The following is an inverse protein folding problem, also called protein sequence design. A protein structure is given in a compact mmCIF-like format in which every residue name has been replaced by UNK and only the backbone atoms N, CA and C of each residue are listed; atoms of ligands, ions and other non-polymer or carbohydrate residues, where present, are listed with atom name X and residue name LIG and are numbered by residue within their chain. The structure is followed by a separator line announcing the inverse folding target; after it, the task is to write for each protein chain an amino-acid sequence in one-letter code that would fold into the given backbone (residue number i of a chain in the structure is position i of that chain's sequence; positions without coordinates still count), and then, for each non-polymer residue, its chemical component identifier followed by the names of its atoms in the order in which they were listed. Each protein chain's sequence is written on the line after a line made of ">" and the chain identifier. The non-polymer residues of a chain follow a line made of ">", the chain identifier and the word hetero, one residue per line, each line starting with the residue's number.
data_IF_190449813200
#
_entry.id   IF_190449813200
#
_cell.length_a   1.000
_cell.length_b   1.000
_cell.length_c   1.000
_cell.angle_alpha   90.00
_cell.angle_beta   90.00
_cell.angle_gamma   90.00
#
_symmetry.space_group_name_H-M   'P 1'
#
loop_
_entity.id
_entity.type
_entity.pdbx_description
1 polymer ?
#
# COMPACT_ATOMS: atom_id res chain seq x y z
N UNK A 1 30.84 -12.25 -7.74
CA UNK A 1 30.50 -10.73 -7.39
C UNK A 1 29.56 -10.43 -6.09
N UNK A 2 30.00 -9.88 -5.14
CA UNK A 2 28.65 -9.89 -4.02
C UNK A 2 27.88 -8.49 -4.10
N UNK A 3 26.59 -9.09 -4.02
CA UNK A 3 25.74 -7.71 -4.67
C UNK A 3 25.49 -7.04 -3.46
N UNK A 4 25.18 -6.03 -3.61
CA UNK A 4 25.27 -4.66 -2.83
C UNK A 4 24.10 -4.71 -1.92
N UNK A 5 24.17 -4.76 -0.92
CA UNK A 5 22.61 -5.06 0.35
C UNK A 5 21.72 -3.92 -0.32
N UNK A 6 20.69 -4.62 -0.07
CA UNK A 6 18.95 -4.47 -0.90
C UNK A 6 18.25 -2.99 -0.13
N UNK A 7 18.79 -2.90 0.77
CA UNK A 7 18.43 -1.95 1.83
C UNK A 7 19.22 -2.03 2.85
N UNK A 8 19.17 -0.99 4.12
CA UNK A 8 19.45 -1.03 5.31
C UNK A 8 18.00 -0.85 5.99
N UNK A 9 18.16 -1.59 7.56
CA UNK A 9 17.02 -1.42 8.39
C UNK A 9 16.70 -0.44 8.98
N UNK A 10 15.64 0.87 8.00
CA UNK A 10 15.22 1.93 8.67
C UNK A 10 14.31 1.92 9.62
N UNK A 11 14.28 2.73 10.71
CA UNK A 11 13.64 2.55 11.58
C UNK A 11 12.48 4.22 10.29
N UNK A 12 11.40 3.30 9.48
CA UNK A 12 10.00 4.06 9.06
C UNK A 12 10.96 5.62 8.71
N UNK A 13 11.57 5.36 7.36
CA UNK A 13 12.24 6.83 6.81
C UNK A 13 11.46 7.35 5.62
N UNK A 14 11.18 8.53 6.45
CA UNK A 14 10.03 9.47 5.68
C UNK A 14 10.87 9.62 4.51
N UNK A 15 10.95 9.58 3.24
CA UNK A 15 11.28 10.18 2.15
C UNK A 15 10.85 9.05 0.74
N UNK A 16 9.90 8.03 1.09
CA UNK A 16 9.18 7.59 -0.64
C UNK A 16 8.23 8.17 -0.99
N UNK A 17 7.92 8.59 -2.31
CA UNK A 17 7.32 9.47 -2.88
C UNK A 17 5.77 9.00 -2.51
N UNK A 18 5.55 8.09 -1.48
CA UNK A 18 3.94 7.08 -1.24
C UNK A 18 4.38 6.72 -0.20
N UNK A 19 3.90 7.22 0.50
CA UNK A 19 3.95 7.00 1.96
C UNK A 19 2.41 6.50 2.95
N UNK A 20 1.74 7.02 1.83
CA UNK A 20 -0.10 7.08 1.88
C UNK A 20 -0.30 5.87 1.69
N UNK A 21 -1.58 5.80 2.55
CA UNK A 21 -2.19 4.05 3.04
C UNK A 21 -1.96 3.51 4.32
N UNK A 22 -1.27 3.92 5.17
CA UNK A 22 -1.15 3.81 6.31
C UNK A 22 -1.66 4.40 7.75
N UNK A 23 -2.38 3.76 8.31
CA UNK A 23 -2.93 4.80 9.50
C UNK A 23 -1.87 4.29 10.50
N UNK A 24 -1.28 5.53 11.60
CA UNK A 24 -1.23 5.64 12.84
C UNK A 24 0.06 4.38 13.21
N UNK A 25 1.67 4.26 12.31
CA UNK A 25 2.18 3.39 12.43
C UNK A 25 2.47 3.36 13.90
N UNK A 26 2.83 4.94 14.39
CA UNK A 26 3.70 5.43 15.31
C UNK A 26 3.13 5.04 17.03
N UNK A 27 1.53 5.20 17.26
CA UNK A 27 1.35 4.15 18.81
C UNK A 27 2.03 2.87 18.84
N UNK A 28 2.25 2.28 17.89
CA UNK A 28 2.80 0.58 17.78
C UNK A 28 4.41 0.82 17.22
N UNK A 29 4.97 1.80 16.95
CA UNK A 29 6.13 1.50 16.27
C UNK A 29 7.23 1.33 17.30
N UNK A 30 7.30 0.79 18.57
CA UNK A 30 7.85 0.35 19.14
C UNK A 30 7.96 -1.24 19.52
N UNK A 31 6.67 -2.18 18.83
CA UNK A 31 6.60 -3.00 19.23
C UNK A 31 6.52 -3.78 17.57
N UNK A 32 5.95 -3.30 16.35
CA UNK A 32 5.83 -3.28 15.12
C UNK A 32 7.32 -2.73 14.38
N UNK A 33 8.28 -3.55 13.50
CA UNK A 33 9.05 -3.28 12.40
C UNK A 33 8.47 -3.51 11.39
N UNK A 34 8.56 -2.25 10.92
CA UNK A 34 8.14 -2.19 9.13
C UNK A 34 9.40 -1.82 8.47
N UNK A 35 9.93 -2.49 7.44
CA UNK A 35 10.61 -1.84 6.30
C UNK A 35 10.28 -2.02 4.98
N UNK A 36 11.11 -1.51 3.92
CA UNK A 36 10.40 -1.78 2.72
C UNK A 36 11.89 -2.42 2.03
N UNK A 37 11.72 -2.89 1.04
CA UNK A 37 12.89 -3.15 0.01
C UNK A 37 12.38 -2.77 -1.42
N UNK A 38 13.68 -3.18 -2.19
CA UNK A 38 13.30 -2.59 -3.67
C UNK A 38 13.45 -3.89 -3.83
N UNK A 39 12.33 -4.50 -5.63
CA UNK A 39 12.14 -5.83 -6.27
C UNK A 39 13.15 -6.04 -6.94
N UNK A 40 13.74 -7.07 -7.06
CA UNK A 40 15.00 -7.41 -8.36
C UNK A 40 14.27 -6.05 -9.51
N UNK A 41 15.70 -6.06 -10.52
CA UNK A 41 15.45 -4.60 -11.56
C UNK A 41 14.04 -5.06 -12.75
N UNK A 42 14.73 -6.72 -12.96
CA UNK A 42 13.42 -6.50 -13.74
C UNK A 42 11.99 -6.66 -13.88
N UNK A 43 12.23 -6.58 -12.28
CA UNK A 43 10.17 -6.24 -11.60
C UNK A 43 10.13 -5.22 -11.48
N UNK A 44 11.20 -4.45 -11.66
CA UNK A 44 11.04 -2.96 -10.99
C UNK A 44 9.57 -1.65 -12.47
N UNK A 45 8.87 -2.48 -13.15
CA UNK A 45 8.75 -2.19 -14.04
C UNK A 45 7.03 -2.27 -13.24
N UNK A 46 7.21 -3.55 -12.34
CA UNK A 46 5.51 -4.16 -12.69
C UNK A 46 5.66 -4.05 -10.83
N UNK A 47 6.56 -4.13 -9.97
CA UNK A 47 6.46 -3.90 -8.02
C UNK A 47 6.98 -2.39 -8.07
N UNK A 48 6.00 -1.87 -7.45
CA UNK A 48 6.79 -0.56 -6.59
C UNK A 48 8.03 -0.67 -5.42
N UNK A 49 7.88 -2.19 -4.89
CA UNK A 49 8.10 -2.04 -3.55
C UNK A 49 7.97 -3.50 -2.79
N UNK A 50 8.66 -4.31 -2.20
CA UNK A 50 8.17 -5.02 -0.91
C UNK A 50 7.91 -4.51 0.49
N UNK A 51 7.24 -5.29 1.40
CA UNK A 51 7.20 -4.53 2.60
C UNK A 51 7.12 -5.68 3.96
N UNK A 52 7.47 -5.38 4.63
CA UNK A 52 7.65 -6.63 5.65
C UNK A 52 7.49 -6.00 6.82
N UNK A 53 6.14 -6.38 7.29
CA UNK A 53 6.13 -6.35 9.08
C UNK A 53 6.25 -7.28 10.17
N UNK A 54 6.91 -7.05 11.11
CA UNK A 54 6.76 -8.10 12.30
C UNK A 54 6.10 -7.19 13.70
N UNK A 55 5.79 -8.10 14.21
CA UNK A 55 5.08 -7.54 15.39
C UNK A 55 5.38 -8.66 16.32
N UNK A 56 5.20 -8.07 17.95
CA UNK A 56 5.11 -8.75 19.22
C UNK A 56 4.51 -8.25 20.11
N UNK A 57 3.39 -8.77 20.29
CA UNK A 57 1.68 -8.02 20.95
C UNK A 57 2.04 -9.00 22.07
N UNK A 58 2.90 -10.10 22.80
CA UNK A 58 2.82 -10.77 23.62
C UNK A 58 2.35 -9.68 24.91
N UNK A 59 1.09 -10.40 25.58
CA UNK A 59 0.91 -9.78 27.02
C UNK A 59 -0.16 -8.47 26.89
N UNK A 60 -0.41 -8.05 25.17
CA UNK A 60 -1.11 -6.69 24.81
C UNK A 60 -2.12 -7.25 24.93
N UNK A 61 -3.41 -6.13 24.46
CA UNK A 61 -4.60 -6.38 23.77
C UNK A 61 -4.76 -6.63 22.27
N UNK A 62 -5.18 -6.83 21.95
CA UNK A 62 -5.32 -7.42 20.41
C UNK A 62 -5.17 -5.88 19.34
N UNK A 63 -4.14 -5.40 18.36
CA UNK A 63 -3.58 -4.43 18.05
C UNK A 63 -4.89 -3.98 16.81
N UNK A 64 -5.49 -3.66 16.32
CA UNK A 64 -6.40 -3.59 15.28
C UNK A 64 -5.85 -2.17 14.49
N UNK A 65 -5.08 -2.72 13.30
CA UNK A 65 -4.70 -1.92 12.26
C UNK A 65 -5.68 -1.83 11.23
N UNK A 66 -5.87 -0.36 10.65
CA UNK A 66 -6.77 0.00 9.71
C UNK A 66 -6.19 0.15 8.63
N UNK A 67 -6.63 -0.29 7.18
CA UNK A 67 -5.56 -0.40 6.17
C UNK A 67 -6.45 0.86 5.08
N UNK A 68 -6.24 1.59 4.52
CA UNK A 68 -6.50 2.27 4.09
C UNK A 68 -6.62 1.83 2.24
N UNK A 69 -7.44 2.47 1.95
CA UNK A 69 -7.74 2.50 -0.01
C UNK A 69 -6.34 3.38 -0.23
N UNK A 70 -5.81 2.48 -1.58
CA UNK A 70 -4.82 2.84 -2.56
C UNK A 70 -4.83 1.96 -3.82
N UNK A 71 -4.42 2.62 -5.24
CA UNK A 71 -4.77 2.27 -6.01
C UNK A 71 -3.37 1.71 -6.55
N UNK A 72 -3.68 -0.08 -6.05
CA UNK A 72 -2.72 -0.48 -6.11
C UNK A 72 -3.20 -2.02 -5.96
N UNK A 73 -2.50 -2.78 -6.63
CA UNK A 73 -2.91 -4.42 -6.05
C UNK A 73 -1.95 -4.95 -5.25
N UNK A 74 -2.02 -5.48 -4.26
CA UNK A 74 -1.52 -6.01 -3.49
C UNK A 74 -0.87 -7.45 -3.17
N UNK A 75 0.20 -8.05 -3.27
CA UNK A 75 0.46 -9.55 -2.64
C UNK A 75 0.37 -9.57 -1.02
N UNK A 76 -0.14 -10.21 -0.73
CA UNK A 76 -0.02 -10.38 1.12
C UNK A 76 0.74 -12.03 1.14
N UNK A 77 1.17 -12.41 2.29
CA UNK A 77 1.96 -13.90 2.92
C UNK A 77 1.84 -13.43 4.18
N UNK A 78 1.26 -14.07 5.04
CA UNK A 78 1.11 -14.15 6.54
C UNK A 78 1.26 -15.56 7.69
N UNK A 79 1.76 -14.86 8.80
CA UNK A 79 1.42 -16.15 9.42
C UNK A 79 0.26 -16.62 10.19
N UNK A 80 0.02 -15.28 10.52
CA UNK A 80 -1.43 -14.60 11.09
C UNK A 80 -2.42 -15.27 10.93
N UNK A 81 -4.02 -14.38 10.74
CA UNK A 81 -5.16 -14.66 10.78
C UNK A 81 -5.02 -15.05 9.17
N UNK A 82 -6.03 -15.87 8.97
CA UNK A 82 -6.21 -16.74 7.58
C UNK A 82 -7.26 -14.88 7.13
N UNK A 83 -6.92 -14.64 5.89
CA UNK A 83 -8.33 -13.94 5.32
C UNK A 83 -9.32 -14.90 4.25
N UNK A 84 -10.38 -14.57 4.60
CA UNK A 84 -11.55 -15.26 4.23
C UNK A 84 -11.69 -14.41 2.57
N UNK A 85 -11.43 -15.99 1.77
CA UNK A 85 -11.44 -15.33 0.37
C UNK A 85 -12.42 -16.53 -0.18
N UNK A 86 -13.52 -16.00 -1.80
CA UNK A 86 -14.37 -17.20 -1.95
C UNK A 86 -14.01 -18.59 -2.02
N UNK A 87 -12.82 -18.78 -2.06
CA UNK A 87 -12.37 -20.06 -1.93
C UNK A 87 -12.14 -20.61 -1.04
N UNK A 88 -12.46 -19.75 0.18
CA UNK A 88 -12.21 -20.17 1.73
C UNK A 88 -11.09 -19.45 2.51
N UNK A 89 -10.29 -19.60 3.52
CA UNK A 89 -9.76 -18.93 4.45
C UNK A 89 -8.26 -19.07 3.80
N UNK A 90 -7.68 -18.43 3.51
CA UNK A 90 -6.20 -18.48 3.19
C UNK A 90 -5.37 -17.05 4.03
N UNK A 91 -4.00 -17.94 4.11
CA UNK A 91 -2.58 -16.82 4.69
C UNK A 91 -1.88 -16.64 3.95
N UNK A 92 -2.35 -16.73 2.06
CA UNK A 92 -1.63 -15.60 0.94
C UNK A 92 -2.89 -15.64 0.31
N UNK A 93 -2.92 -14.35 -0.58
CA UNK A 93 -4.00 -13.48 -1.11
C UNK A 93 -2.95 -12.44 -1.96
N UNK A 94 -4.23 -12.54 -3.08
CA UNK A 94 -4.15 -11.06 -4.07
C UNK A 94 -5.17 -10.07 -3.34
N UNK A 95 -4.59 -8.64 -2.72
CA UNK A 95 -5.47 -7.90 -2.93
C UNK A 95 -6.01 -7.01 -4.11
N UNK A 96 -6.58 -7.08 -4.58
CA UNK A 96 -7.31 -6.27 -5.83
C UNK A 96 -6.95 -4.39 -5.06
N UNK A 97 -7.64 -3.87 -6.22
CA UNK A 97 -7.72 -2.00 -5.22
C UNK A 97 -9.39 -2.48 -4.74
N UNK A 98 -8.86 -2.69 -3.03
CA UNK A 98 -9.95 -2.24 -2.38
C UNK A 98 -10.17 -0.76 -2.44
N UNK A 99 -11.36 -0.37 -2.59
CA UNK A 99 -12.16 0.81 -2.16
C UNK A 99 -12.21 1.59 -1.10
N UNK A 100 -12.40 0.63 -0.51
CA UNK A 100 -12.75 0.72 1.08
C UNK A 100 -11.90 0.79 2.12
N UNK A 101 -11.56 0.94 3.32
CA UNK A 101 -10.97 0.52 4.55
C UNK A 101 -11.66 -0.42 4.77
N UNK A 102 -10.05 -1.76 5.18
CA UNK A 102 -10.63 -2.56 6.14
C UNK A 102 -9.91 -3.01 7.50
N UNK A 103 -10.16 -3.45 8.14
CA UNK A 103 -9.27 -3.56 9.79
C UNK A 103 -8.79 -4.72 9.78
N UNK A 104 -6.87 -4.78 10.25
CA UNK A 104 -6.36 -5.99 10.40
C UNK A 104 -6.31 -6.35 11.60
N UNK A 105 -6.37 -7.26 12.42
CA UNK A 105 -6.18 -7.63 13.80
C UNK A 105 -4.96 -8.23 14.39
N UNK A 106 -4.06 -8.06 14.63
CA UNK A 106 -2.50 -8.58 15.04
C UNK A 106 -3.11 -9.08 16.49
N UNK A 107 -2.06 -9.74 16.80
CA UNK A 107 -2.42 -10.94 18.10
C UNK A 107 -1.12 -11.58 18.56
N UNK A 108 -0.43 -11.66 19.90
CA UNK A 108 0.46 -12.43 19.75
C UNK A 108 1.83 -11.91 19.04
N UNK A 109 2.46 -12.43 18.63
CA UNK A 109 3.89 -12.60 17.86
C UNK A 109 3.20 -13.11 15.91
N UNK A 110 4.35 -12.32 15.08
CA UNK A 110 3.85 -12.79 13.80
C UNK A 110 4.14 -11.74 12.61
N UNK A 111 4.23 -11.87 11.41
CA UNK A 111 4.57 -11.19 10.31
C UNK A 111 4.04 -11.27 9.23
N UNK A 112 4.02 -9.70 8.62
CA UNK A 112 3.49 -10.16 7.14
C UNK A 112 4.49 -9.50 6.01
N UNK A 113 4.32 -10.25 5.31
CA UNK A 113 4.86 -9.49 3.33
C UNK A 113 4.17 -9.48 2.77
N UNK A 114 4.78 -8.83 1.78
CA UNK A 114 3.86 -8.32 0.93
C UNK A 114 4.58 -7.58 0.05
N UNK A 115 4.11 -8.03 -1.78
CA UNK A 115 4.87 -6.83 -2.56
C UNK A 115 2.98 -5.41 -3.07
N UNK A 116 3.49 -4.66 -3.14
CA UNK A 116 2.34 -3.67 -3.84
C UNK A 116 2.78 -3.12 -4.94
N UNK A 117 2.17 -3.36 -6.17
CA UNK A 117 2.49 -3.77 -7.76
C UNK A 117 2.30 -2.23 -8.15
N UNK A 118 2.58 -1.22 -8.77
CA UNK A 118 2.43 -0.09 -9.54
C UNK A 118 1.07 -0.38 -10.45
N UNK A 119 0.28 1.00 -10.04
CA UNK A 119 -0.93 0.77 -10.94
C UNK A 119 -0.58 0.64 -12.18
N UNK A 120 -1.17 -0.40 -12.82
CA UNK A 120 -0.93 -0.96 -14.00
C UNK A 120 -0.27 -2.47 -14.18
N UNK A 121 0.73 -2.27 -13.24
CA UNK A 121 1.87 -2.75 -13.05
C UNK A 121 1.41 -4.49 -12.72
N UNK A 122 0.17 -4.83 -11.83
CA UNK A 122 -0.48 -6.22 -12.02
C UNK A 122 -1.46 -6.97 -13.44
N UNK A 123 -1.61 -5.91 -14.32
CA UNK A 123 -2.11 -6.74 -15.44
C UNK A 123 -1.28 -7.29 -16.17
N UNK A 124 0.15 -7.75 -16.64
CA UNK A 124 0.58 -8.71 -17.17
C UNK A 124 0.44 -10.25 -16.18
N UNK A 125 -0.01 -10.12 -14.88
CA UNK A 125 0.25 -11.43 -13.86
C UNK A 125 -1.33 -11.88 -14.03
N UNK A 126 -2.25 -10.76 -13.91
CA UNK A 126 -3.71 -11.51 -14.30
C UNK A 126 -4.31 -11.95 -15.60
N UNK A 127 -3.68 -11.57 -16.48
CA UNK A 127 -4.09 -11.95 -17.70
C UNK A 127 -5.88 -10.89 -18.10
N UNK A 128 -6.03 -10.50 -17.65
CA UNK A 128 -7.58 -10.26 -17.64
C UNK A 128 -7.52 -8.36 -16.81
N UNK A 129 -8.58 -7.78 -17.04
CA UNK A 129 -8.83 -6.71 -16.34
C UNK A 129 -8.53 -6.69 -15.30
N UNK A 130 -7.86 -5.28 -14.78
CA UNK A 130 -7.74 -5.33 -13.24
C UNK A 130 -8.96 -4.80 -12.85
N UNK A 131 -10.27 -4.87 -12.81
CA UNK A 131 -11.41 -4.38 -12.31
C UNK A 131 -11.86 -5.60 -12.50
N UNK A 132 -12.10 -6.52 -12.80
CA UNK A 132 -12.42 -8.08 -12.44
C UNK A 132 -12.19 -8.24 -11.10
N UNK A 133 -10.75 -8.03 -10.26
CA UNK A 133 -10.72 -7.70 -8.94
C UNK A 133 -10.87 -6.49 -7.94
N UNK A 134 -11.39 -5.89 -8.40
CA UNK A 134 -11.74 -4.81 -7.85
C UNK A 134 -12.43 -5.09 -6.68
N UNK A 135 -12.38 -4.86 -5.45
CA UNK A 135 -12.80 -5.26 -4.04
C UNK A 135 -12.84 -6.66 -3.40
N UNK A 136 -11.98 -7.32 -4.37
CA UNK A 136 -11.82 -9.08 -3.76
C UNK A 136 -10.32 -8.98 -3.40
N UNK A 137 -10.43 -10.33 -2.69
CA UNK A 137 -9.41 -11.25 -2.45
C UNK A 137 -9.10 -12.57 -2.98
N UNK A 138 -8.08 -12.40 -3.68
CA UNK A 138 -8.37 -13.88 -4.41
C UNK A 138 -7.23 -14.54 -3.41
N UNK A 139 -7.29 -15.82 -3.39
CA UNK A 139 -6.45 -16.55 -3.08
C UNK A 139 -4.92 -16.84 -4.55
N UNK A 140 -3.84 -16.51 -3.18
CA UNK A 140 -2.05 -16.61 -4.21
C UNK A 140 -2.37 -17.45 -5.33
N UNK A 141 -3.13 -18.26 -5.05
CA UNK A 141 -2.82 -19.89 -6.16
C UNK A 141 -3.53 -19.09 -6.89
N UNK A 142 -4.40 -18.53 -7.24
CA UNK A 142 -5.69 -18.56 -8.09
C UNK A 142 -5.21 -17.46 -9.51
N UNK A 143 -3.64 -16.54 -8.69
CA UNK A 143 -3.12 -15.88 -10.09
C UNK A 143 -1.58 -16.58 -10.33
N UNK A 144 -1.05 -17.46 -9.13
CA UNK A 144 -0.08 -17.87 -9.19
C UNK A 144 -0.12 -19.48 -8.81
N UNK A 145 0.10 -20.01 -9.80
CA UNK A 145 0.18 -21.87 -9.50
C UNK A 145 0.88 -21.91 -9.11
N UNK A 146 2.14 -21.97 -8.81
CA UNK A 146 3.35 -21.99 -7.72
C UNK A 146 3.23 -21.31 -6.74
N UNK A 147 2.42 -20.59 -6.37
CA UNK A 147 1.67 -20.25 -4.97
C UNK A 147 1.86 -20.49 -3.70
N UNK A 148 1.57 -21.83 -3.31
CA UNK A 148 1.60 -22.51 -2.50
C UNK A 148 2.75 -23.00 -1.99
N UNK A 149 3.67 -23.66 -3.10
CA UNK A 149 4.86 -24.18 -2.77
C UNK A 149 5.96 -22.54 -2.06
N UNK A 150 5.84 -21.50 -2.77
CA UNK A 150 6.80 -20.15 -2.70
C UNK A 150 6.25 -19.95 -1.16
N UNK A 151 4.84 -19.94 -1.06
CA UNK A 151 4.47 -19.59 0.39
C UNK A 151 4.47 -20.44 1.81
N UNK A 152 4.52 -22.03 1.17
CA UNK A 152 5.10 -22.74 2.16
C UNK A 152 6.62 -23.04 2.66
N UNK A 153 7.78 -22.20 1.19
CA UNK A 153 8.94 -21.73 1.97
C UNK A 153 9.10 -20.46 2.52
N UNK A 154 8.49 -19.62 2.28
CA UNK A 154 8.39 -18.28 2.83
C UNK A 154 8.44 -18.40 4.37
N UNK A 155 7.25 -19.33 4.55
CA UNK A 155 6.88 -19.62 5.95
C UNK A 155 8.01 -20.20 6.54
N UNK A 156 8.18 -21.16 6.49
CA UNK A 156 9.61 -21.70 7.01
C UNK A 156 10.86 -20.62 7.14
N UNK A 157 10.85 -20.09 6.13
CA UNK A 157 12.10 -18.99 6.09
C UNK A 157 12.10 -18.21 7.40
N UNK A 158 10.95 -17.23 7.59
CA UNK A 158 10.42 -16.23 8.86
C UNK A 158 10.15 -17.27 9.81
N UNK A 159 9.43 -17.97 10.06
CA UNK A 159 9.59 -19.17 11.16
C UNK A 159 10.85 -19.27 11.84
N UNK A 160 11.96 -18.91 11.43
CA UNK A 160 13.68 -19.26 11.62
C UNK A 160 13.38 -17.81 12.51
N UNK A 161 12.43 -17.46 13.67
CA UNK A 161 12.82 -16.43 14.43
C UNK A 161 13.91 -17.42 16.06
N UNK A 162 15.19 -17.71 15.89
CA UNK A 162 16.29 -17.65 17.37
C UNK A 162 16.57 -16.58 17.21
N UNK A 163 16.26 -15.98 18.61
CA UNK A 163 16.50 -14.70 19.24
C UNK A 163 18.07 -14.50 18.77
N UNK A 164 17.18 -12.92 19.39
CA UNK A 164 18.97 -11.92 19.86
C UNK A 164 20.41 -11.92 18.94
N UNK A 165 20.60 -12.82 17.55
CA UNK A 165 22.11 -12.81 17.25
C UNK A 165 22.13 -11.23 15.96
N UNK A 166 21.81 -10.68 15.90
CA UNK A 166 21.84 -9.80 15.24
C UNK A 166 22.81 -10.02 13.88
N UNK A 167 23.06 -10.75 13.64
CA UNK A 167 24.12 -11.21 12.23
C UNK A 167 23.17 -11.87 11.14
N UNK A 168 22.13 -12.70 11.77
CA UNK A 168 21.45 -14.17 10.87
C UNK A 168 20.21 -13.18 10.52
N UNK A 169 19.97 -12.42 11.13
CA UNK A 169 18.58 -12.02 10.41
C UNK A 169 18.21 -11.04 9.27
N UNK A 170 19.63 -10.80 8.82
CA UNK A 170 19.88 -10.15 7.82
C UNK A 170 19.53 -11.18 6.10
N UNK A 171 20.09 -12.48 6.75
CA UNK A 171 20.32 -13.95 5.77
C UNK A 171 18.74 -14.07 5.33
N UNK A 172 18.01 -14.73 6.38
CA UNK A 172 16.44 -15.48 6.17
C UNK A 172 15.41 -14.02 5.41
N UNK A 173 15.44 -12.57 5.26
CA UNK A 173 14.84 -11.48 5.01
C UNK A 173 15.12 -11.10 3.28
N UNK A 174 16.30 -11.68 2.91
CA UNK A 174 17.13 -11.56 1.67
C UNK A 174 16.87 -12.98 1.14
N UNK A 175 16.27 -13.99 2.12
CA UNK A 175 16.25 -15.41 1.21
C UNK A 175 14.20 -14.98 1.01
N UNK A 176 13.96 -14.51 1.78
CA UNK A 176 12.09 -14.41 1.13
C UNK A 176 11.83 -13.14 0.79
N UNK A 177 12.96 -12.25 0.36
CA UNK A 177 12.92 -11.36 -0.94
C UNK A 177 13.34 -11.99 -2.05
N UNK A 178 13.95 -12.54 -2.56
CA UNK A 178 14.78 -13.52 -3.82
C UNK A 178 13.45 -14.65 -4.04
N UNK A 179 12.60 -14.96 -2.84
CA UNK A 179 11.68 -15.87 -3.35
C UNK A 179 10.44 -14.99 -3.83
N UNK A 180 10.61 -14.05 -3.40
CA UNK A 180 9.29 -13.40 -4.10
C UNK A 180 9.62 -12.58 -5.47
N UNK A 181 10.67 -12.25 -5.38
CA UNK A 181 11.58 -12.40 -6.92
C UNK A 181 11.19 -13.35 -8.21
N UNK A 182 11.41 -14.96 -7.49
CA UNK A 182 11.52 -15.98 -8.12
C UNK A 182 10.22 -16.32 -8.38
N UNK A 183 8.96 -16.03 -7.90
CA UNK A 183 7.59 -16.44 -7.75
C UNK A 183 7.28 -15.42 -8.91
N UNK A 184 7.54 -13.96 -8.72
CA UNK A 184 6.84 -12.98 -9.92
C UNK A 184 7.88 -13.25 -11.21
N UNK A 185 8.60 -13.59 -11.30
CA UNK A 185 9.90 -13.84 -12.24
C UNK A 185 9.17 -15.33 -12.83
N UNK A 186 8.65 -16.00 -12.48
CA UNK A 186 8.57 -17.61 -12.70
C UNK A 186 6.84 -17.64 -13.76
N UNK A 187 6.57 -16.30 -13.51
CA UNK A 187 4.96 -16.20 -14.03
C UNK A 187 5.23 -15.54 -15.22
N UNK A 188 6.35 -15.12 -15.69
CA UNK A 188 6.61 -14.97 -16.92
C UNK A 188 5.99 -13.07 -17.71
N UNK A 189 5.97 -12.46 -16.52
CA UNK A 189 5.40 -10.97 -17.25
C UNK A 189 6.14 -10.26 -18.42
N UNK A 190 5.05 -9.85 -19.17
CA UNK A 190 5.54 -9.21 -20.48
C UNK A 190 5.43 -7.84 -19.99
N UNK A 191 6.67 -6.93 -20.10
CA UNK A 191 6.43 -5.59 -20.02
C UNK A 191 4.83 -4.79 -20.98
N UNK A 192 4.62 -4.25 -20.67
CA UNK A 192 3.67 -3.73 -21.14
C UNK A 192 3.88 -2.19 -21.28
N UNK A 193 4.21 -1.30 -22.25
CA UNK A 193 4.24 0.42 -22.46
C UNK A 193 3.18 0.96 -21.85
N UNK A 194 1.58 -0.06 -22.29
CA UNK A 194 0.73 1.27 -21.62
C UNK A 194 0.28 0.56 -19.97
N UNK A 195 1.20 0.06 -19.37
CA UNK A 195 1.11 0.05 -18.20
C UNK A 195 1.78 0.73 -17.37
N UNK A 196 3.30 1.65 -18.44
CA UNK A 196 3.94 2.12 -17.63
C UNK A 196 2.99 3.57 -17.78
N UNK A 197 2.41 3.94 -18.78
CA UNK A 197 1.49 5.33 -19.10
C UNK A 197 0.52 5.23 -18.17
N UNK A 198 -0.13 4.20 -17.73
CA UNK A 198 -1.20 4.24 -16.97
C UNK A 198 -0.72 4.43 -15.38
N UNK A 199 0.69 4.05 -14.89
CA UNK A 199 0.91 4.35 -14.00
C UNK A 199 1.61 5.67 -14.06
N UNK A 200 2.21 6.31 -15.00
CA UNK A 200 2.19 7.95 -14.68
C UNK A 200 1.38 8.62 -14.99
N UNK A 201 0.13 8.35 -15.43
CA UNK A 201 -1.19 8.99 -15.55
C UNK A 201 -1.59 9.22 -13.87
N UNK A 202 -1.41 8.07 -12.91
CA UNK A 202 -1.77 8.13 -11.47
C UNK A 202 -0.90 8.69 -10.48
N UNK A 203 0.44 8.98 -11.01
CA UNK A 203 1.40 9.34 -10.39
C UNK A 203 1.49 10.86 -10.51
N UNK A 204 0.84 11.13 -11.87
CA UNK A 204 0.22 12.57 -12.11
C UNK A 204 -0.55 13.14 -10.69
N UNK A 205 -1.69 12.21 -10.51
CA UNK A 205 -2.82 12.84 -9.85
C UNK A 205 -2.12 12.12 -8.47
N UNK A 206 -1.10 11.61 -8.39
CA UNK A 206 -0.12 11.87 -6.64
C UNK A 206 -0.04 13.00 -6.29
N UNK A 207 0.87 13.44 -7.45
CA UNK A 207 1.30 14.88 -6.65
C UNK A 207 0.83 16.37 -7.51
N UNK A 208 -0.24 16.16 -7.94
CA UNK A 208 -0.76 17.32 -8.67
C UNK A 208 -2.29 17.85 -7.91
N UNK A 209 -2.23 18.27 -6.43
CA UNK A 209 -3.88 18.54 -5.82
C UNK A 209 -5.05 19.53 -6.89
N UNK A 210 -4.52 19.92 -7.81
CA UNK A 210 -4.93 21.12 -9.00
C UNK A 210 -6.04 20.09 -10.30
N UNK A 211 -5.85 18.46 -10.19
CA UNK A 211 -6.02 17.19 -11.01
C UNK A 211 -7.83 17.16 -10.42
N UNK A 212 -8.74 17.78 -10.69
CA UNK A 212 -10.20 17.71 -10.16
C UNK A 212 -10.82 16.88 -10.88
N UNK A 213 -11.02 16.85 -12.09
CA UNK A 213 -11.98 16.57 -13.39
C UNK A 213 -11.10 15.90 -14.08
N UNK A 214 -11.84 14.49 -14.09
CA UNK A 214 -11.63 13.64 -15.30
C UNK A 214 -11.48 14.21 -16.76
N UNK A 215 -12.17 15.03 -16.94
CA UNK A 215 -11.98 16.03 -18.34
C UNK A 215 -10.48 16.08 -18.41
N UNK A 216 -9.91 17.30 -17.58
CA UNK A 216 -8.95 17.82 -17.47
C UNK A 216 -7.48 17.00 -17.53
N UNK A 217 -8.24 15.62 -16.88
CA UNK A 217 -6.79 14.43 -16.85
C UNK A 217 -6.85 13.33 -18.12
N UNK A 218 -7.85 13.46 -18.46
CA UNK A 218 -7.75 12.84 -19.70
C UNK A 218 -7.22 14.01 -21.21
N UNK A 219 -7.76 15.43 -21.37
CA UNK A 219 -6.72 16.05 -21.70
C UNK A 219 -5.04 16.61 -21.45
N UNK A 220 -4.68 16.59 -20.44
CA UNK A 220 -3.37 16.33 -20.20
C UNK A 220 -2.68 14.68 -20.56
N UNK A 221 -3.49 14.07 -20.47
CA UNK A 221 -2.98 12.76 -20.48
C UNK A 221 -2.82 11.95 -22.38
N UNK A 222 -3.39 13.41 -22.95
CA UNK A 222 -3.59 13.21 -24.58
C UNK A 222 -4.92 12.61 -24.96
N UNK A 223 -5.76 11.95 -24.39
CA UNK A 223 -7.14 10.83 -24.75
C UNK A 223 -8.13 11.43 -24.29
N UNK A 224 -9.07 10.84 -24.81
CA UNK A 224 -10.69 11.40 -24.37
C UNK A 224 -11.37 10.25 -22.52
N UNK A 225 -12.04 11.33 -21.90
CA UNK A 225 -12.32 10.81 -20.53
C UNK A 225 -12.78 9.32 -20.79
N UNK A 226 -13.48 8.55 -21.99
CA UNK A 226 -14.38 7.65 -21.84
C UNK A 226 -12.82 6.56 -21.95
N UNK A 227 -11.63 6.90 -23.16
CA UNK A 227 -10.63 6.16 -23.39
C UNK A 227 -9.75 6.02 -22.27
N UNK A 228 -9.61 7.13 -21.49
CA UNK A 228 -9.10 7.00 -20.08
C UNK A 228 -10.19 6.17 -18.78
N UNK A 229 -11.44 6.02 -19.02
CA UNK A 229 -11.85 5.23 -17.86
C UNK A 229 -11.97 4.03 -18.29
N UNK A 230 -11.90 3.16 -20.03
CA UNK A 230 -11.17 2.03 -19.85
C UNK A 230 -9.69 1.65 -19.84
N UNK A 231 -8.87 2.44 -19.65
CA UNK A 231 -7.74 2.53 -19.60
C UNK A 231 -7.78 1.86 -17.78
N UNK A 232 -8.28 2.74 -16.94
CA UNK A 232 -8.23 2.61 -15.62
C UNK A 232 -9.09 1.53 -15.42
N UNK A 233 -10.40 0.92 -15.55
CA UNK A 233 -10.64 -0.46 -15.52
C UNK A 233 -9.67 -1.41 -16.48
N UNK A 234 -8.83 -1.29 -17.30
CA UNK A 234 -8.01 -2.29 -17.26
C UNK A 234 -6.84 -2.48 -17.19
N UNK A 235 -6.08 -1.70 -16.24
CA UNK A 235 -5.21 -1.81 -16.02
C UNK A 235 -4.93 -1.39 -14.41
N UNK A 236 -6.01 -0.35 -13.81
CA UNK A 236 -5.64 0.43 -12.62
C UNK A 236 -6.99 -0.68 -11.58
N UNK A 237 -8.10 -0.99 -11.99
CA UNK A 237 -9.11 -1.59 -11.26
C UNK A 237 -10.00 -0.68 -10.38
N UNK A 238 -9.39 0.63 -11.05
CA UNK A 238 -10.51 1.97 -10.38
C UNK A 238 -10.93 3.08 -10.87
N UNK A 239 -11.61 3.71 -10.95
CA UNK A 239 -12.03 4.57 -11.84
C UNK A 239 -11.04 6.00 -12.14
N UNK A 240 -10.99 7.07 -12.95
CA UNK A 240 -10.40 7.70 -12.84
C UNK A 240 -10.44 8.58 -11.71
N UNK A 241 -12.22 9.06 -11.66
CA UNK A 241 -12.79 10.24 -10.58
C UNK A 241 -12.73 9.36 -9.32
N UNK A 242 -12.03 8.18 -8.85
CA UNK A 242 -11.98 7.24 -7.69
C UNK A 242 -10.62 8.03 -7.24
N UNK A 243 -9.49 7.60 -8.15
CA UNK A 243 -8.29 7.87 -7.79
C UNK A 243 -7.88 8.74 -7.66
N UNK A 244 -8.19 10.35 -8.21
CA UNK A 244 -8.38 11.76 -8.43
C UNK A 244 -9.22 12.20 -6.58
N UNK A 245 -10.10 11.40 -6.12
CA UNK A 245 -11.06 11.71 -5.16
C UNK A 245 -10.23 11.26 -4.04
N UNK A 246 -9.54 9.88 -3.97
CA UNK A 246 -8.19 9.15 -3.01
C UNK A 246 -7.28 10.22 -2.77
N UNK A 247 -6.55 10.41 -3.77
CA UNK A 247 -5.69 11.61 -3.45
C UNK A 247 -5.61 12.87 -2.88
N UNK A 248 -7.11 13.66 -3.34
CA UNK A 248 -7.29 14.62 -2.30
C UNK A 248 -7.49 14.24 -0.84
N UNK A 249 -8.40 13.16 -0.42
CA UNK A 249 -8.50 12.85 0.53
C UNK A 249 -7.12 12.62 1.03
N UNK A 250 -5.61 12.07 0.67
CA UNK A 250 -4.58 12.00 1.30
C UNK A 250 -4.24 12.98 1.80
N UNK A 251 -4.21 13.72 0.69
CA UNK A 251 -3.59 15.71 0.29
C UNK A 251 -4.23 16.33 1.67
N UNK A 252 -5.66 15.92 1.99
CA UNK A 252 -6.36 16.63 2.88
C UNK A 252 -6.28 15.84 4.61
N UNK A 253 -5.55 14.87 4.70
CA UNK A 253 -5.02 13.46 5.73
C UNK A 253 -3.63 14.03 6.00
N UNK A 254 -2.72 14.78 5.10
CA UNK A 254 -1.43 15.43 4.93
C UNK A 254 -1.07 16.38 5.44
N UNK A 255 -2.13 17.55 5.35
CA UNK A 255 -2.37 19.14 5.57
C UNK A 255 -3.29 18.66 7.33
N UNK A 256 -4.04 17.82 7.57
CA UNK A 256 -4.51 17.81 8.80
C UNK A 256 -3.74 17.13 9.99
N UNK A 257 -2.50 16.60 8.98
CA UNK A 257 -1.80 15.57 10.26
C UNK A 257 -0.14 17.12 10.11
N UNK A 258 -0.03 18.00 9.56
CA UNK A 258 1.10 19.06 9.43
C UNK A 258 0.86 20.04 10.66
N UNK A 259 -0.05 19.95 11.57
CA UNK A 259 -0.02 20.84 12.91
C UNK A 259 -0.33 22.24 12.69
N UNK A 260 -0.78 22.38 11.61
CA UNK A 260 -0.70 23.75 11.21
C UNK A 260 -3.00 23.85 11.31
N UNK A 261 -3.21 25.07 11.73
CA UNK A 261 -4.37 25.71 11.99
C UNK A 261 -5.31 25.24 10.39
N UNK A 262 -5.87 24.31 10.26
CA UNK A 262 -6.32 24.29 8.98
C UNK A 262 -7.91 24.44 9.13
N UNK A 263 -8.30 25.44 7.83
CA UNK A 263 -9.74 25.76 7.56
C UNK A 263 -9.77 24.98 6.57
N UNK A 264 -11.53 24.23 7.30
CA UNK A 264 -11.39 22.74 6.50
C UNK A 264 -12.37 23.20 5.78
N UNK A 265 -13.07 24.66 5.35
CA UNK A 265 -14.26 24.85 4.22
C UNK A 265 -13.10 25.71 3.34
N UNK A 266 -11.72 26.34 3.79
CA UNK A 266 -10.96 26.69 2.95
C UNK A 266 -10.45 25.39 1.54
N UNK A 267 -9.76 24.55 2.72
CA UNK A 267 -9.60 23.03 2.01
C UNK A 267 -10.48 22.81 1.46
N UNK A 268 -11.93 22.32 1.83
CA UNK A 268 -12.76 21.74 0.71
C UNK A 268 -13.03 22.20 -0.76
N UNK A 269 -12.73 23.92 -0.41
CA UNK A 269 -12.49 24.54 -1.78
C UNK A 269 -11.30 24.18 -2.70
N UNK A 270 -10.51 24.67 -1.93
CA UNK A 270 -9.42 24.09 -3.21
C UNK A 270 -8.97 22.91 -3.15
N UNK A 271 -9.55 21.57 -2.35
CA UNK A 271 -9.61 20.62 -3.10
C UNK A 271 -10.77 19.87 -4.21
N UNK A 272 -11.85 21.41 -4.77
CA UNK A 272 -13.07 21.07 -5.48
C UNK A 272 -14.07 20.41 -5.13
N UNK A 273 -14.37 20.26 -3.20
CA UNK A 273 -15.24 20.14 -2.65
C UNK A 273 -16.27 21.19 -2.56
N UNK A 274 -17.51 21.07 -2.91
CA UNK A 274 -18.55 22.01 -2.96
C UNK A 274 -18.94 22.69 -1.30
N UNK A 275 -18.54 21.69 -0.30
CA UNK A 275 -18.67 22.53 1.29
C UNK A 275 -18.01 21.37 1.95
N UNK A 276 -17.81 21.95 3.16
CA UNK A 276 -16.93 21.18 3.91
C UNK A 276 -17.47 19.50 4.76
N UNK A 277 -18.78 19.82 5.00
CA UNK A 277 -19.40 18.81 5.44
C UNK A 277 -19.46 17.59 4.34
N UNK A 278 -19.11 18.37 2.85
CA UNK A 278 -18.86 17.17 1.83
C UNK A 278 -17.82 16.66 2.24
N UNK A 279 -16.94 16.79 1.95
CA UNK A 279 -15.03 16.37 2.71
C UNK A 279 -15.12 15.95 3.69
N UNK A 280 -15.92 16.04 4.56
CA UNK A 280 -16.04 15.36 6.12
C UNK A 280 -16.36 13.85 5.56
N UNK A 281 -17.77 14.38 5.11
CA UNK A 281 -18.38 12.76 4.78
C UNK A 281 -17.88 12.09 3.76
N UNK A 282 -17.17 12.29 3.17
CA UNK A 282 -15.84 11.60 1.99
C UNK A 282 -15.17 11.10 2.38
N UNK A 283 -13.81 11.69 3.08
CA UNK A 283 -12.92 11.51 4.15
C UNK A 283 -13.39 10.60 5.34
N UNK A 284 -14.16 10.72 5.74
CA UNK A 284 -14.98 9.63 6.98
C UNK A 284 -15.62 8.14 6.19
N UNK A 285 -15.94 8.59 4.92
CA UNK A 285 -16.54 7.55 4.12
C UNK A 285 -15.09 6.49 3.67
N UNK A 286 -14.30 6.82 3.37
CA UNK A 286 -12.80 6.31 3.22
C UNK A 286 -11.58 5.99 4.16
N UNK A 287 -11.47 7.13 5.57
CA UNK A 287 -10.47 6.66 5.91
C UNK A 287 -11.40 6.10 7.70
N UNK A 288 -12.71 6.27 7.65
CA UNK A 288 -13.57 5.81 8.69
C UNK A 288 -13.52 6.79 10.15
N UNK A 289 -12.68 7.93 9.82
CA UNK A 289 -12.99 8.87 10.88
C UNK A 289 -13.06 9.92 10.52
N UNK A 290 -13.18 11.07 11.26
CA UNK A 290 -13.82 12.45 10.34
C UNK A 290 -11.92 12.74 10.43
N UNK A 291 -11.91 14.25 9.63
CA UNK A 291 -9.84 14.77 9.44
C UNK A 291 -9.85 15.22 10.67
N UNK A 292 -10.01 16.05 11.34
CA UNK A 292 -10.43 16.27 12.57
C UNK A 292 -9.48 15.24 13.66
N UNK A 293 -10.53 14.62 13.94
CA UNK A 293 -10.31 13.22 14.93
C UNK A 293 -8.93 12.82 14.00
N UNK A 294 -8.83 12.25 13.01
CA UNK A 294 -7.85 11.53 12.33
C UNK A 294 -6.11 12.55 12.77
N UNK A 295 -6.21 14.00 12.38
CA UNK A 295 -5.34 14.77 12.77
C UNK A 295 -4.97 14.61 13.86
N UNK A 296 -5.61 14.67 14.72
CA UNK A 296 -5.79 14.73 16.35
C UNK A 296 -4.58 13.35 16.58
N UNK A 297 -5.56 12.58 16.30
CA UNK A 297 -4.85 10.82 16.49
C UNK A 297 -3.74 10.80 16.14
N UNK A 298 -3.20 11.24 15.08
CA UNK A 298 -1.30 11.97 14.59
C UNK A 298 -1.00 12.74 14.99
N UNK A 299 -1.18 13.77 15.38
CA UNK A 299 -0.78 14.65 16.45
C UNK A 299 -0.16 14.18 17.68
N UNK A 300 -1.12 13.48 18.23
CA UNK A 300 -0.61 12.78 19.53
C UNK A 300 0.40 11.58 19.47
N UNK A 301 1.02 11.58 18.64
CA UNK A 301 2.14 10.71 18.21
C UNK A 301 3.42 11.45 18.12
N UNK A 302 3.45 12.49 17.79
CA UNK A 302 4.36 13.75 17.51
C UNK A 302 5.39 13.98 18.55
N UNK A 303 6.49 13.41 19.20
CA UNK A 303 7.65 14.46 19.50
C UNK A 303 8.05 15.43 18.78
N UNK A 304 7.99 16.58 19.60
CA UNK A 304 8.05 17.55 19.57
C UNK A 304 9.69 17.40 19.30
N UNK A 305 10.71 18.22 18.10
CA UNK A 305 12.33 18.27 18.31
C UNK A 305 12.95 18.52 19.36
N UNK A 306 13.86 18.27 19.76
CA UNK A 306 14.65 18.60 21.18
C UNK A 306 15.07 20.11 20.48
N UNK A 307 14.20 21.02 21.45
CA UNK A 307 15.07 22.20 21.74
C UNK A 307 16.32 22.24 21.84
N UNK A 308 16.75 22.78 20.75
CA UNK A 308 18.69 23.04 21.15
C UNK A 308 18.64 24.20 22.59
N UNK A 309 19.57 23.05 23.53
CA UNK A 309 20.05 24.08 24.94
C UNK A 309 21.10 24.36 24.22
N UNK A 310 21.72 25.91 24.77
CA UNK A 310 22.82 26.63 24.01
C UNK A 310 24.04 25.45 24.52
#
# INVERSE_FOLDING_TARGET
>A
MLAAPRGEPGRAALGWPDDRGFVHVRAARERLRYARWRPAPELAPFVAHYWIVEYDLRGESPYRQRILPHPSVNLVVTDGRARPTAAGPTRSWIAGVIRGHYDETLRDTGWVVGARFRPGGFRPFLGMPVATITDRFLPLTEVFAAGEAAVRQLTIDLGHTPGDDADDTGSGRQALLNQLDALLLAAGPVIDPTAAEVDGVVARIAVDPAIARVDELARQAGTTPRQLQRLFAEYVGASPKWVIRLYRLHEAADRAASGEKVSWAALAAELGYSDQAHLVRDFTAQVGAPPARYARQGAAGTPRPPRDVP
#
